data_IF_606181959360
#
_entry.id   IF_606181959360
#
_cell.length_a   1.000
_cell.length_b   1.000
_cell.length_c   1.000
_cell.angle_alpha   90.00
_cell.angle_beta   90.00
_cell.angle_gamma   90.00
#
_symmetry.space_group_name_H-M   'P 1'
#
loop_
_entity.id
_entity.type
_entity.pdbx_description
1 polymer ?
#
# COMPACT_ATOMS: atom_id res chain seq x y z
N UNK A 1 1.44 63.33 3.80
CA UNK A 1 2.54 62.61 2.89
C UNK A 1 4.02 62.33 2.78
N UNK A 2 4.95 61.33 2.70
CA UNK A 2 5.30 60.50 2.91
C UNK A 2 6.57 59.84 3.15
N UNK A 3 6.98 59.44 4.74
CA UNK A 3 7.65 58.12 4.95
C UNK A 3 8.23 57.50 3.52
N UNK A 4 9.50 56.99 3.85
CA UNK A 4 10.63 56.98 5.04
C UNK A 4 11.66 56.21 4.56
N UNK A 5 12.90 56.50 5.27
CA UNK A 5 14.39 55.74 4.94
C UNK A 5 14.42 54.22 4.93
N UNK A 6 14.85 53.80 3.57
CA UNK A 6 15.12 52.18 3.77
C UNK A 6 16.34 51.77 3.25
N UNK A 7 17.72 51.66 3.93
CA UNK A 7 18.58 51.49 3.58
C UNK A 7 18.51 49.63 3.46
N UNK A 8 19.37 49.39 2.83
CA UNK A 8 20.20 47.72 2.89
C UNK A 8 20.16 47.09 1.75
N UNK A 9 20.90 47.09 1.17
CA UNK A 9 21.65 45.76 0.56
C UNK A 9 21.30 45.14 -1.02
N UNK A 10 22.06 44.81 -1.80
CA UNK A 10 22.25 43.81 -2.47
C UNK A 10 22.59 42.08 -2.06
N UNK A 11 21.94 40.81 -1.83
CA UNK A 11 22.12 40.13 -2.22
C UNK A 11 21.70 39.32 -3.50
N UNK A 12 22.67 38.88 -4.44
CA UNK A 12 22.76 37.83 -5.73
C UNK A 12 21.53 36.89 -5.27
N UNK A 13 20.98 37.26 -6.97
CA UNK A 13 20.19 35.90 -7.40
C UNK A 13 21.46 34.85 -7.43
N UNK A 14 21.37 33.85 -6.52
CA UNK A 14 21.73 32.23 -7.05
C UNK A 14 20.70 32.07 -7.78
N UNK A 15 20.30 30.86 -8.94
CA UNK A 15 19.48 30.66 -9.31
C UNK A 15 20.41 29.35 -9.05
N UNK A 16 19.73 28.59 -8.59
CA UNK A 16 19.81 26.81 -8.40
C UNK A 16 18.49 26.34 -7.83
N UNK A 17 17.97 26.19 -9.46
CA UNK A 17 16.59 24.97 -9.03
C UNK A 17 16.89 23.73 -8.64
N UNK A 18 17.56 23.50 -7.20
CA UNK A 18 16.98 22.12 -6.66
C UNK A 18 15.93 22.07 -6.48
N UNK A 19 15.05 21.35 -7.84
CA UNK A 19 13.19 20.77 -7.65
C UNK A 19 13.38 19.94 -6.12
N UNK A 20 12.41 20.61 -5.56
CA UNK A 20 11.69 20.33 -4.76
C UNK A 20 10.72 19.45 -5.15
N UNK A 21 11.11 17.97 -5.45
CA UNK A 21 9.48 17.01 -5.51
C UNK A 21 8.94 16.80 -4.48
N UNK A 22 7.56 17.07 -4.79
CA UNK A 22 6.92 16.67 -4.26
C UNK A 22 7.14 15.20 -4.01
N UNK A 23 7.71 13.98 -3.22
CA UNK A 23 7.70 12.76 -3.35
C UNK A 23 6.07 12.45 -2.60
N UNK A 24 5.54 11.88 -4.06
CA UNK A 24 4.03 11.72 -3.91
C UNK A 24 4.53 10.77 -2.94
N UNK A 25 4.34 10.76 -1.36
CA UNK A 25 3.84 9.72 -0.69
C UNK A 25 2.40 9.43 -0.75
N UNK A 26 2.68 8.28 -1.89
CA UNK A 26 1.89 7.62 -2.11
C UNK A 26 1.36 7.19 -0.45
N UNK A 27 0.39 7.07 0.26
CA UNK A 27 0.02 6.63 1.11
C UNK A 27 -0.22 4.98 1.34
N UNK A 28 1.10 4.54 1.24
CA UNK A 28 0.92 2.70 1.70
C UNK A 28 0.28 3.14 2.59
N UNK A 29 -0.80 2.36 2.85
CA UNK A 29 -1.39 2.07 4.45
C UNK A 29 -0.20 1.60 4.89
N UNK A 30 0.06 2.21 6.22
CA UNK A 30 0.75 1.70 7.01
C UNK A 30 1.68 0.79 7.35
N UNK A 31 2.26 0.05 6.70
CA UNK A 31 2.51 -1.45 6.58
C UNK A 31 2.88 -2.16 8.12
N UNK A 32 1.50 -2.59 8.45
CA UNK A 32 2.05 -3.11 10.03
C UNK A 32 2.43 -4.48 9.53
N UNK A 33 2.71 -5.33 8.65
CA UNK A 33 3.45 -5.99 8.64
C UNK A 33 4.86 -6.16 8.04
N UNK A 34 6.03 -7.01 8.40
CA UNK A 34 7.42 -6.83 7.59
C UNK A 34 6.95 -7.10 6.22
N UNK A 35 7.70 -6.16 5.36
CA UNK A 35 7.76 -6.24 3.80
C UNK A 35 8.25 -7.37 2.98
N UNK A 36 8.92 -8.07 3.49
CA UNK A 36 9.44 -9.48 3.42
C UNK A 36 8.15 -10.69 3.30
N UNK A 37 7.64 -10.45 4.66
CA UNK A 37 6.36 -11.27 4.67
C UNK A 37 4.96 -11.02 3.78
N UNK A 38 5.38 -9.35 3.31
CA UNK A 38 4.19 -8.83 2.47
C UNK A 38 4.61 -9.61 1.04
N UNK A 39 6.02 -9.31 0.78
CA UNK A 39 6.55 -10.49 -0.44
C UNK A 39 6.11 -11.81 -0.51
N UNK A 40 6.35 -12.45 0.57
CA UNK A 40 5.93 -13.83 0.28
C UNK A 40 4.48 -13.91 0.29
N UNK A 41 4.34 -13.73 0.49
CA UNK A 41 2.03 -13.66 0.66
C UNK A 41 1.33 -12.99 -0.60
N UNK A 42 2.44 -12.18 -1.41
CA UNK A 42 1.62 -11.84 -2.21
C UNK A 42 2.23 -12.55 -3.39
N UNK A 43 3.31 -13.59 -3.10
CA UNK A 43 4.24 -14.40 -4.58
C UNK A 43 2.84 -15.82 -4.15
N UNK A 44 2.61 -16.21 -2.86
CA UNK A 44 2.00 -17.40 -2.67
C UNK A 44 0.66 -16.94 -3.19
N UNK A 45 0.22 -15.88 -3.17
CA UNK A 45 -1.46 -15.54 -2.94
C UNK A 45 -1.77 -15.78 -4.54
N UNK A 46 -0.51 -14.86 -4.88
CA UNK A 46 -0.80 -14.87 -6.63
C UNK A 46 -0.94 -16.46 -7.61
N UNK A 47 -0.20 -17.19 -7.01
CA UNK A 47 0.56 -18.35 -7.63
C UNK A 47 -1.22 -18.92 -6.98
N UNK A 48 -1.75 -18.99 -5.93
CA UNK A 48 -2.80 -19.88 -6.06
C UNK A 48 -4.10 -19.31 -6.67
N UNK A 49 -4.08 -17.56 -6.48
CA UNK A 49 -5.29 -17.34 -7.53
C UNK A 49 -5.04 -17.72 -8.98
N UNK A 50 -4.08 -17.55 -9.48
CA UNK A 50 -3.88 -18.06 -10.92
C UNK A 50 -4.34 -19.49 -11.26
N UNK A 51 -4.17 -20.62 -10.17
CA UNK A 51 -4.36 -21.56 -10.20
C UNK A 51 -6.09 -21.75 -10.29
N UNK A 52 -6.42 -21.13 -9.27
CA UNK A 52 -7.75 -21.27 -8.84
C UNK A 52 -8.93 -19.96 -10.21
N UNK A 53 -8.25 -19.20 -10.24
CA UNK A 53 -9.21 -18.03 -11.55
C UNK A 53 -9.92 -18.59 -12.61
N UNK A 54 -10.74 -17.58 -13.14
CA UNK A 54 -11.74 -17.99 -14.22
C UNK A 54 -10.40 -17.93 -15.48
N UNK A 55 -10.95 -18.30 -16.49
CA UNK A 55 -10.62 -17.39 -17.65
C UNK A 55 -11.16 -16.14 -17.90
N UNK A 56 -10.02 -15.73 -18.18
CA UNK A 56 -10.19 -14.18 -18.15
C UNK A 56 -9.95 -13.35 -16.92
N UNK A 57 -9.58 -13.87 -15.70
CA UNK A 57 -9.09 -13.14 -14.33
C UNK A 57 -8.03 -13.61 -13.82
N UNK A 58 -7.12 -14.17 -14.58
CA UNK A 58 -5.79 -14.43 -14.16
C UNK A 58 -5.06 -13.23 -13.81
N UNK A 59 -4.84 -12.18 -14.37
CA UNK A 59 -4.02 -10.67 -14.70
C UNK A 59 -4.74 -9.83 -13.52
N UNK A 60 -5.98 -10.37 -12.84
CA UNK A 60 -6.45 -9.54 -11.60
C UNK A 60 -5.60 -10.10 -10.52
N UNK A 61 -5.03 -11.30 -10.18
CA UNK A 61 -4.12 -11.75 -9.13
C UNK A 61 -3.83 -10.58 -8.48
N UNK A 62 -2.89 -9.76 -8.89
CA UNK A 62 -2.17 -8.78 -8.21
C UNK A 62 -2.93 -7.88 -7.18
N UNK A 63 -4.25 -7.28 -8.07
CA UNK A 63 -5.02 -6.58 -6.95
C UNK A 63 -6.04 -6.94 -5.98
N UNK A 64 -6.36 -8.53 -6.11
CA UNK A 64 -6.87 -9.53 -5.31
C UNK A 64 -6.31 -9.37 -4.10
N UNK A 65 -4.94 -10.39 -4.68
CA UNK A 65 -4.06 -10.43 -3.27
C UNK A 65 -3.37 -8.93 -2.63
N UNK A 66 -3.18 -7.80 -3.00
CA UNK A 66 -3.16 -6.56 -2.29
C UNK A 66 -4.09 -5.99 -1.60
N UNK A 67 -5.54 -6.38 -2.17
CA UNK A 67 -6.82 -6.10 -1.06
C UNK A 67 -6.39 -7.24 0.03
N UNK A 68 -6.61 -8.18 0.07
CA UNK A 68 -6.53 -9.20 0.74
C UNK A 68 -5.80 -9.22 1.83
N UNK A 69 -4.33 -8.65 1.67
CA UNK A 69 -3.17 -8.21 2.17
C UNK A 69 -2.97 -6.76 3.51
N UNK A 70 -4.06 -5.90 2.15
CA UNK A 70 -4.26 -4.85 3.18
C UNK A 70 -5.12 -4.64 4.35
N UNK A 71 -6.26 -5.58 4.00
CA UNK A 71 -7.75 -5.94 4.69
C UNK A 71 -6.94 -6.94 6.40
N UNK A 72 -6.22 -7.56 5.77
CA UNK A 72 -5.63 -8.56 6.84
C UNK A 72 -4.83 -7.69 8.00
N UNK A 73 -4.15 -6.55 7.54
CA UNK A 73 -3.12 -5.35 8.29
C UNK A 73 -3.96 -4.48 8.81
N UNK A 74 -5.37 -4.50 8.13
CA UNK A 74 -6.17 -3.76 9.00
C UNK A 74 -7.37 -4.44 10.50
N UNK A 75 -7.06 -5.42 10.29
CA UNK A 75 -7.88 -6.18 11.34
C UNK A 75 -7.40 -6.93 11.74
N UNK A 76 -5.94 -7.56 11.73
CA UNK A 76 -4.93 -8.28 12.78
C UNK A 76 -3.63 -8.06 12.69
N UNK A 77 -2.82 -8.27 13.52
CA UNK A 77 -1.25 -8.26 14.07
C UNK A 77 -0.99 -9.19 13.22
N UNK A 78 0.57 -8.77 12.91
CA UNK A 78 1.71 -9.88 11.92
C UNK A 78 1.52 -10.92 13.27
N UNK A 79 1.84 -11.10 14.23
CA UNK A 79 1.18 -12.43 14.98
C UNK A 79 -0.28 -13.19 14.66
N UNK A 80 -0.72 -12.63 14.74
CA UNK A 80 -2.01 -13.53 14.40
C UNK A 80 -2.00 -14.02 12.88
N UNK A 81 -1.77 -13.27 12.11
CA UNK A 81 -1.58 -13.50 10.72
C UNK A 81 -0.43 -14.48 10.26
N UNK A 82 0.71 -14.76 11.61
CA UNK A 82 1.75 -16.10 10.91
C UNK A 82 0.93 -17.36 11.79
N UNK A 83 0.06 -17.07 12.58
CA UNK A 83 -0.43 -18.47 12.94
C UNK A 83 -2.24 -18.90 12.44
N UNK A 84 -2.14 -18.15 11.55
CA UNK A 84 -3.15 -18.44 10.36
C UNK A 84 -2.63 -19.87 9.83
N UNK A 85 -3.78 -20.48 9.80
CA UNK A 85 -3.75 -21.87 8.96
C UNK A 85 -4.78 -22.44 8.40
N UNK A 86 -4.73 -23.55 7.42
CA UNK A 86 -6.25 -23.92 6.48
C UNK A 86 -7.15 -24.34 7.38
N UNK A 87 -6.86 -24.79 8.76
CA UNK A 87 -7.76 -25.62 9.76
C UNK A 87 -8.06 -24.47 10.55
N UNK A 88 -7.34 -23.47 10.90
CA UNK A 88 -7.67 -22.19 12.06
C UNK A 88 -7.92 -20.92 10.91
N UNK A 89 -8.70 -20.89 9.70
CA UNK A 89 -9.04 -19.55 8.75
C UNK A 89 -10.15 -18.72 10.10
N UNK A 90 -9.19 -17.54 10.53
CA UNK A 90 -9.77 -16.13 11.08
C UNK A 90 -11.12 -15.68 10.24
N UNK A 91 -12.50 -15.92 10.59
CA UNK A 91 -13.72 -14.90 10.34
C UNK A 91 -13.31 -13.80 9.29
N UNK A 92 -12.08 -12.92 9.96
CA UNK A 92 -11.68 -11.93 9.12
C UNK A 92 -10.97 -12.07 7.65
N UNK A 93 -10.33 -13.26 7.32
CA UNK A 93 -9.64 -13.45 5.86
C UNK A 93 -10.99 -14.30 5.00
N UNK A 94 -11.94 -15.10 5.35
CA UNK A 94 -12.89 -14.78 4.50
C UNK A 94 -13.69 -13.97 4.34
N UNK A 95 -14.19 -13.04 5.19
CA UNK A 95 -14.69 -11.65 5.25
C UNK A 95 -13.65 -10.68 4.11
N UNK A 96 -12.25 -10.81 4.35
CA UNK A 96 -11.55 -10.21 3.67
C UNK A 96 -11.63 -10.65 1.83
N UNK A 97 -11.74 -12.09 2.03
CA UNK A 97 -11.72 -12.71 0.60
C UNK A 97 -12.78 -12.30 -0.20
N UNK A 98 -13.78 -12.30 0.04
CA UNK A 98 -15.53 -12.13 -0.13
C UNK A 98 -15.23 -10.68 -0.64
N UNK A 99 -14.71 -9.77 0.06
CA UNK A 99 -14.73 -8.49 -0.36
C UNK A 99 -13.91 -8.13 -1.39
N UNK A 100 -12.77 -8.66 -1.29
CA UNK A 100 -11.33 -8.24 -2.64
C UNK A 100 -11.70 -8.88 -3.74
N UNK A 101 -12.89 -9.92 -3.73
CA UNK A 101 -13.40 -10.99 -5.06
C UNK A 101 -14.31 -9.98 -5.33
N UNK A 102 -14.98 -9.88 -4.69
CA UNK A 102 -16.12 -8.79 -5.39
C UNK A 102 -15.26 -7.40 -6.08
N UNK A 103 -14.27 -6.68 -5.36
CA UNK A 103 -13.50 -5.40 -5.49
C UNK A 103 -13.02 -6.09 -7.25
N UNK A 104 -12.66 -6.94 -7.30
CA UNK A 104 -11.85 -7.46 -8.95
C UNK A 104 -13.00 -7.76 -9.88
N UNK A 105 -14.24 -7.82 -9.75
CA UNK A 105 -15.56 -8.05 -11.28
C UNK A 105 -15.67 -6.38 -11.14
#
# INVERSE_FOLDING_TARGET
MALAKLLVAFVSINALGALCLPLLAQQTPATTYPPEAIAVFMQECQAKFAAQAPPGFRDRGDRYCTCLINRLQEKMTYGQFQQMTADNEPPELKAATNACIGAIF
#
